data_IF_535952045038
#
_entry.id   IF_535952045038
#
_cell.length_a   1.000
_cell.length_b   1.000
_cell.length_c   1.000
_cell.angle_alpha   90.00
_cell.angle_beta   90.00
_cell.angle_gamma   90.00
#
_symmetry.space_group_name_H-M   'P 1'
#
loop_
_entity.id
_entity.type
_entity.pdbx_description
1 polymer ?
#
# COMPACT_ATOMS: atom_id res chain seq x y z
N UNK A 1 -33.00 -15.61 21.23
CA UNK A 1 -32.85 -15.41 19.86
C UNK A 1 -31.42 -14.37 19.57
N UNK A 2 -30.62 -14.50 19.41
CA UNK A 2 -29.19 -13.55 18.85
C UNK A 2 -28.50 -14.29 18.24
N UNK A 3 -28.74 -14.38 16.71
CA UNK A 3 -27.45 -15.14 15.44
C UNK A 3 -26.18 -14.70 16.01
N UNK A 4 -25.82 -16.05 16.24
CA UNK A 4 -24.15 -16.06 16.69
C UNK A 4 -23.78 -15.91 15.11
N UNK A 5 -22.70 -14.56 14.78
CA UNK A 5 -22.00 -14.70 13.80
C UNK A 5 -21.01 -15.15 13.78
N UNK A 6 -20.99 -17.02 13.52
CA UNK A 6 -19.89 -17.71 13.08
C UNK A 6 -19.23 -17.11 11.87
N UNK A 7 -18.42 -16.20 11.54
CA UNK A 7 -17.58 -16.16 10.58
C UNK A 7 -15.93 -16.22 11.24
N UNK A 8 -15.68 -17.26 10.99
CA UNK A 8 -14.02 -17.25 11.40
C UNK A 8 -13.30 -16.59 9.85
N UNK A 9 -12.95 -15.14 10.06
CA UNK A 9 -12.59 -14.22 8.94
C UNK A 9 -10.63 -14.37 9.54
N UNK A 10 -10.21 -14.52 8.88
CA UNK A 10 -8.88 -15.01 9.29
C UNK A 10 -8.47 -13.31 8.70
N UNK A 11 -8.22 -12.63 9.63
CA UNK A 11 -8.08 -11.20 9.27
C UNK A 11 -6.21 -11.45 9.22
N UNK A 12 -5.86 -11.52 7.94
CA UNK A 12 -4.41 -11.87 7.34
C UNK A 12 -3.49 -10.12 7.74
N UNK A 13 -3.65 -10.30 8.72
CA UNK A 13 -2.30 -8.76 9.62
C UNK A 13 -1.50 -9.14 8.78
N UNK A 14 -0.96 -8.53 8.52
CA UNK A 14 0.52 -8.18 7.52
C UNK A 14 1.67 -8.46 8.81
N UNK A 15 2.43 -9.77 8.65
CA UNK A 15 3.42 -9.80 9.47
C UNK A 15 3.95 -8.50 9.96
N UNK A 16 4.55 -8.66 11.40
CA UNK A 16 5.51 -7.34 11.32
C UNK A 16 6.42 -7.37 10.98
N UNK A 17 7.28 -8.75 10.17
CA UNK A 17 8.42 -8.95 9.41
C UNK A 17 8.12 -8.37 7.74
N UNK A 18 6.52 -8.29 7.41
CA UNK A 18 6.15 -7.91 5.90
C UNK A 18 5.96 -6.15 6.02
N UNK A 19 5.98 -5.06 7.19
CA UNK A 19 5.46 -4.43 7.05
C UNK A 19 7.05 -3.96 7.20
N UNK A 20 7.65 -4.36 7.92
CA UNK A 20 9.23 -3.95 8.33
C UNK A 20 10.13 -4.19 7.12
N UNK A 21 9.73 -5.29 6.22
CA UNK A 21 10.40 -4.97 4.80
C UNK A 21 10.04 -4.07 4.07
N UNK A 22 8.33 -3.53 3.82
CA UNK A 22 8.45 -2.54 3.25
C UNK A 22 8.90 -1.61 3.42
N UNK A 23 9.05 -1.13 5.25
CA UNK A 23 9.68 0.47 5.15
C UNK A 23 11.00 0.40 5.31
N UNK A 24 11.96 -0.52 5.02
CA UNK A 24 13.19 -1.11 4.64
C UNK A 24 13.37 -0.81 3.33
N UNK A 25 12.30 -1.01 2.83
CA UNK A 25 12.68 -0.73 0.99
C UNK A 25 12.40 0.87 0.29
N UNK A 26 11.15 1.11 1.36
CA UNK A 26 10.68 2.64 0.80
C UNK A 26 12.24 3.86 2.02
N UNK A 27 12.52 3.16 2.62
CA UNK A 27 14.19 4.10 3.10
C UNK A 27 15.10 3.70 2.81
N UNK A 28 15.58 2.71 1.26
CA UNK A 28 16.51 2.49 1.21
C UNK A 28 16.48 2.95 -0.32
N UNK A 29 15.10 3.11 -0.99
CA UNK A 29 14.85 4.24 -2.17
C UNK A 29 15.28 5.80 -1.84
N UNK A 30 14.62 6.21 -0.20
CA UNK A 30 14.65 7.46 0.07
C UNK A 30 15.72 7.99 0.74
N UNK A 31 16.88 6.98 -0.62
CA UNK A 31 18.46 7.66 0.21
C UNK A 31 18.96 8.87 -0.46
N UNK A 32 20.13 9.20 0.19
CA UNK A 32 20.54 10.69 -0.17
C UNK A 32 20.63 10.96 -1.07
N UNK A 33 21.47 9.71 -2.38
CA UNK A 33 21.84 10.16 -3.34
C UNK A 33 21.30 9.01 -4.78
N UNK A 34 20.47 8.74 -4.77
CA UNK A 34 19.76 7.68 -5.61
C UNK A 34 19.07 8.63 -6.73
N UNK A 35 18.52 9.76 -6.50
CA UNK A 35 17.49 10.38 -7.81
C UNK A 35 17.83 11.82 -7.69
N UNK A 36 17.66 12.39 -8.96
CA UNK A 36 18.05 13.83 -9.38
C UNK A 36 16.75 14.60 -9.32
N UNK A 37 15.57 13.91 -9.83
CA UNK A 37 14.48 14.87 -9.43
C UNK A 37 13.64 13.94 -8.75
N UNK A 38 12.36 14.61 -8.03
CA UNK A 38 11.56 14.10 -7.38
C UNK A 38 10.47 13.52 -7.69
N UNK A 39 10.34 13.40 -9.73
CA UNK A 39 9.48 12.66 -10.27
C UNK A 39 10.21 11.17 -9.94
N UNK A 40 11.61 10.93 -10.49
CA UNK A 40 12.31 9.70 -10.05
C UNK A 40 12.09 8.82 -8.97
N UNK A 41 11.99 9.42 -7.57
CA UNK A 41 11.90 9.15 -7.02
C UNK A 41 10.63 8.69 -6.32
N UNK A 42 9.43 9.58 -6.67
CA UNK A 42 8.24 9.35 -6.99
C UNK A 42 7.81 7.88 -7.61
N UNK A 43 8.00 8.16 -8.83
CA UNK A 43 8.03 7.05 -10.02
C UNK A 43 8.70 5.58 -9.00
N UNK A 44 9.42 5.30 -8.76
CA UNK A 44 10.43 4.16 -8.08
C UNK A 44 9.22 4.03 -6.67
N UNK A 45 9.22 4.68 -5.65
CA UNK A 45 8.30 4.39 -4.75
C UNK A 45 7.17 4.33 -5.06
N UNK A 46 6.42 5.00 -5.72
CA UNK A 46 5.06 4.48 -6.04
C UNK A 46 4.74 2.85 -6.80
N UNK A 47 5.72 2.64 -7.61
CA UNK A 47 5.93 1.14 -7.92
C UNK A 47 5.94 -0.05 -6.91
N UNK A 48 7.05 0.37 -6.05
CA UNK A 48 6.99 0.25 -4.63
C UNK A 48 5.91 -0.43 -3.97
N UNK A 49 5.47 0.61 -3.76
CA UNK A 49 4.02 0.67 -2.71
C UNK A 49 3.10 -0.23 -3.63
N UNK A 50 2.13 0.63 -4.86
CA UNK A 50 1.76 -0.34 -5.70
C UNK A 50 1.75 -1.96 -5.52
N UNK A 51 3.08 -2.23 -5.99
CA UNK A 51 2.96 -3.51 -6.04
C UNK A 51 2.61 -4.22 -4.05
N UNK A 52 3.21 -3.58 -3.54
CA UNK A 52 3.02 -3.69 -2.35
C UNK A 52 1.58 -4.02 -1.65
N UNK A 53 0.70 -3.22 -1.86
CA UNK A 53 -0.47 -2.46 -1.50
C UNK A 53 -1.34 -4.28 -2.69
N UNK A 54 -0.93 -4.18 -3.61
CA UNK A 54 -1.37 -5.44 -4.50
C UNK A 54 -1.52 -6.66 -3.86
N UNK A 55 -0.50 -6.63 -3.84
CA UNK A 55 -0.06 -8.42 -2.62
C UNK A 55 -1.19 -8.31 -1.46
N UNK A 56 -0.99 -7.24 -1.27
CA UNK A 56 -1.33 -6.83 0.43
C UNK A 56 -3.04 -6.92 0.56
N UNK A 57 -3.90 -6.60 -0.44
CA UNK A 57 -4.66 -6.02 -0.41
C UNK A 57 -6.42 -6.65 -0.32
N UNK A 58 -6.13 -8.52 0.33
CA UNK A 58 -6.69 -8.95 0.59
C UNK A 58 -6.75 -9.64 1.63
N UNK A 59 -5.31 -9.39 2.69
CA UNK A 59 -5.15 -9.22 3.58
C UNK A 59 -5.42 -8.40 4.84
N UNK A 60 -4.69 -7.00 4.57
CA UNK A 60 -4.49 -6.11 5.35
C UNK A 60 -5.69 -5.26 5.65
N UNK A 61 -5.57 -4.24 7.02
CA UNK A 61 -6.57 -3.74 7.39
C UNK A 61 -5.81 -2.09 7.02
N UNK A 62 -7.36 -1.39 6.83
CA UNK A 62 -6.70 0.16 6.25
C UNK A 62 -5.75 1.07 7.45
N UNK A 63 -6.10 0.64 8.64
CA UNK A 63 -4.88 1.09 9.52
C UNK A 63 -3.06 1.08 8.89
N UNK A 64 -3.01 -0.24 8.28
CA UNK A 64 -1.55 -0.82 8.04
C UNK A 64 -1.29 0.11 6.95
N UNK A 65 -2.35 0.61 5.77
CA UNK A 65 -1.92 1.38 4.82
C UNK A 65 -1.94 3.00 5.47
N UNK A 66 -2.74 3.09 6.06
CA UNK A 66 -2.60 4.53 6.60
C UNK A 66 -1.45 4.96 7.45
N UNK A 67 -0.57 3.83 8.15
CA UNK A 67 0.30 3.78 8.40
C UNK A 67 1.84 4.12 7.43
N UNK A 68 1.27 3.21 6.52
CA UNK A 68 2.30 3.19 5.39
C UNK A 68 2.51 4.46 4.50
N UNK A 69 1.67 5.06 3.87
CA UNK A 69 1.06 6.24 3.49
C UNK A 69 1.75 7.46 4.30
N UNK A 70 1.51 7.46 5.75
CA UNK A 70 1.98 8.66 6.65
C UNK A 70 3.58 8.31 6.36
N UNK A 71 4.08 7.72 6.57
CA UNK A 71 5.44 6.85 7.06
C UNK A 71 6.20 7.60 5.44
N UNK A 72 5.30 7.16 4.34
CA UNK A 72 6.02 7.17 2.99
C UNK A 72 6.51 9.47 2.54
N UNK A 73 4.83 9.96 3.02
CA UNK A 73 4.61 11.31 3.16
C UNK A 73 6.03 11.86 4.01
N UNK A 74 6.10 11.52 5.41
CA UNK A 74 7.24 12.09 6.23
C UNK A 74 8.73 11.75 5.37
N UNK A 75 8.71 10.71 4.40
CA UNK A 75 10.04 10.12 3.99
C UNK A 75 10.30 11.26 2.78
N UNK A 76 9.72 11.44 1.89
CA UNK A 76 9.70 12.28 0.84
C UNK A 76 9.16 13.60 1.27
N UNK A 77 8.86 14.48 2.37
CA UNK A 77 9.18 15.77 2.96
C UNK A 77 10.27 16.16 2.83
N UNK A 78 10.97 14.48 4.03
CA UNK A 78 12.19 15.17 4.73
C UNK A 78 13.44 15.07 3.99
N UNK A 79 12.94 14.86 2.71
CA UNK A 79 13.97 14.22 1.69
C UNK A 79 13.72 15.70 1.08
N UNK A 80 12.58 16.48 -0.01
CA UNK A 80 12.27 17.27 -0.11
C UNK A 80 13.50 18.86 0.76
N UNK A 81 13.07 18.79 2.52
CA UNK A 81 13.81 19.60 3.09
C UNK A 81 15.46 19.25 3.11
N UNK A 82 15.42 18.27 2.94
CA UNK A 82 17.22 17.99 2.96
C UNK A 82 18.00 18.50 1.43
N UNK A 83 17.37 18.04 0.56
CA UNK A 83 17.59 18.60 -0.83
C UNK A 83 17.86 19.80 -1.45
N UNK A 84 16.66 21.23 -0.39
CA UNK A 84 16.65 22.38 -0.75
C UNK A 84 16.72 22.86 0.47
N UNK A 85 17.75 22.68 1.32
CA UNK A 85 18.20 23.47 2.92
C UNK A 85 18.45 25.04 2.39
N UNK A 86 18.53 25.44 1.94
CA UNK A 86 18.20 27.12 1.40
C UNK A 86 16.58 27.56 0.93
N UNK A 87 15.89 26.64 0.70
CA UNK A 87 14.43 27.08 0.59
C UNK A 87 13.82 26.65 1.59
N UNK A 88 12.75 28.02 1.99
CA UNK A 88 12.03 28.07 3.03
C UNK A 88 10.88 27.11 2.87
N UNK A 89 10.36 26.02 3.90
CA UNK A 89 9.57 25.05 3.64
C UNK A 89 8.44 25.88 2.96
N UNK A 90 7.60 26.84 3.62
CA UNK A 90 6.36 27.14 2.66
C UNK A 90 6.55 27.00 0.65
N UNK A 91 7.50 27.60 0.62
CA UNK A 91 7.90 27.32 -0.98
C UNK A 91 8.40 26.20 -1.41
N UNK A 92 8.53 25.91 -0.72
CA UNK A 92 8.80 24.17 -1.54
C UNK A 92 6.71 23.44 -1.04
N UNK A 93 7.09 23.65 0.17
CA UNK A 93 4.90 23.45 0.02
C UNK A 93 4.09 23.57 -1.27
N UNK A 94 4.68 25.10 -1.25
CA UNK A 94 3.70 25.75 -2.55
C UNK A 94 4.08 25.07 -3.98
N UNK A 95 5.19 25.08 -3.93
CA UNK A 95 6.00 24.32 -5.23
C UNK A 95 5.46 22.73 -5.60
N UNK A 96 5.97 22.48 -4.63
CA UNK A 96 5.89 20.39 -4.73
C UNK A 96 4.78 19.83 -3.79
N UNK A 97 4.12 20.37 -3.35
CA UNK A 97 2.97 19.36 -2.42
C UNK A 97 1.36 20.56 -2.62
N UNK A 98 0.94 20.37 -3.80
CA UNK A 98 -0.48 20.85 -4.03
C UNK A 98 -1.44 19.85 -3.46
N UNK A 99 -2.03 20.48 -2.48
CA UNK A 99 -2.80 19.82 -1.76
C UNK A 99 -2.73 18.80 -0.60
N UNK A 100 -0.99 19.21 -0.26
CA UNK A 100 -0.84 18.53 0.51
C UNK A 100 0.47 17.24 0.27
N UNK A 101 0.39 16.61 -0.99
CA UNK A 101 0.63 15.50 -1.43
C UNK A 101 1.72 15.88 -2.42
N UNK A 102 3.17 15.08 -2.05
CA UNK A 102 4.20 15.30 -3.06
C UNK A 102 4.01 14.87 -4.06
N UNK A 103 4.47 16.20 -5.47
CA UNK A 103 3.77 15.74 -6.71
C UNK A 103 4.58 16.54 -7.78
N UNK A 104 5.64 16.04 -8.51
CA UNK A 104 6.53 16.73 -9.49
C UNK A 104 6.20 15.71 -11.45
N UNK A 105 5.75 16.91 -12.28
CA UNK A 105 5.54 16.71 -13.60
C UNK A 105 4.51 15.83 -13.76
N UNK A 106 3.34 15.78 -13.18
CA UNK A 106 2.24 15.26 -13.17
C UNK A 106 2.18 13.74 -12.03
N UNK A 107 3.25 13.06 -11.50
CA UNK A 107 3.10 12.27 -11.12
C UNK A 107 2.85 12.87 -9.55
N UNK A 108 1.99 12.02 -8.66
CA UNK A 108 1.83 12.27 -6.86
C UNK A 108 2.35 11.09 -6.70
N UNK A 109 2.56 11.08 -5.55
CA UNK A 109 2.44 10.06 -4.00
C UNK A 109 1.73 9.18 -4.31
N UNK A 110 1.52 8.12 -4.47
CA UNK A 110 0.55 6.55 -4.44
C UNK A 110 -0.08 6.73 -2.79
N UNK A 111 -1.38 7.12 -3.15
CA UNK A 111 -2.13 7.01 -2.06
C UNK A 111 -2.57 5.43 -1.21
N UNK A 112 -1.57 4.45 -0.32
CA UNK A 112 -2.14 3.07 0.24
C UNK A 112 -3.34 3.04 0.40
N UNK A 113 -3.32 3.93 1.45
CA UNK A 113 -5.01 4.45 2.45
C UNK A 113 -6.04 4.18 1.53
N UNK A 114 -5.88 4.89 0.13
CA UNK A 114 -7.05 4.82 -1.11
C UNK A 114 -7.70 3.43 -1.39
N UNK A 115 -6.31 2.57 -1.25
CA UNK A 115 -6.57 0.93 -1.95
C UNK A 115 -7.76 0.82 -1.18
N UNK A 116 -8.82 0.07 -1.95
CA UNK A 116 -10.12 -1.08 -1.29
C UNK A 116 -9.32 -1.95 -0.39
N UNK A 117 -9.56 -2.24 0.60
CA UNK A 117 -9.41 -3.80 1.26
C UNK A 117 -10.41 -4.86 0.49
N UNK A 118 -10.44 -5.45 -0.45
CA UNK A 118 -11.10 -6.76 -0.86
C UNK A 118 -10.96 -7.30 0.08
N UNK A 119 -11.71 -7.76 0.87
CA UNK A 119 -11.30 -8.51 2.11
C UNK A 119 -11.69 -9.81 0.82
N UNK A 120 -11.28 -11.32 1.13
CA UNK A 120 -11.42 -12.34 0.62
C UNK A 120 -12.77 -13.10 1.04
N UNK A 121 -13.80 -13.09 -0.01
CA UNK A 121 -14.78 -13.62 0.36
C UNK A 121 -14.36 -15.20 0.23
N UNK A 122 -14.75 -16.08 1.06
CA UNK A 122 -14.20 -17.06 1.66
C UNK A 122 -15.51 -17.90 0.72
N UNK A 123 -14.90 -18.29 -0.49
CA UNK A 123 -15.75 -18.85 -1.52
C UNK A 123 -15.32 -20.89 -1.35
N UNK A 124 -16.46 -20.98 -0.37
CA UNK A 124 -16.22 -22.31 0.27
C UNK A 124 -15.84 -23.69 -0.56
N UNK A 125 -15.99 -24.75 -0.17
CA UNK A 125 -15.52 -26.41 -0.54
C UNK A 125 -16.23 -26.53 -2.31
N UNK A 126 -17.22 -25.60 -2.64
CA UNK A 126 -17.54 -25.67 -3.89
C UNK A 126 -16.90 -25.19 -5.29
N UNK A 127 -15.96 -25.82 -5.08
CA UNK A 127 -15.37 -25.45 -6.75
C UNK A 127 -15.29 -27.24 -7.05
N UNK A 128 -15.98 -27.08 -7.97
CA UNK A 128 -16.39 -28.66 -8.52
C UNK A 128 -14.55 -28.78 -9.27
N UNK A 129 -14.06 -29.77 -8.56
CA UNK A 129 -12.73 -30.36 -9.18
C UNK A 129 -13.13 -31.63 -9.84
N UNK A 130 -12.25 -31.52 -11.19
CA UNK A 130 -12.54 -32.71 -11.90
C UNK A 130 -12.76 -34.33 -12.06
N UNK A 131 -12.16 -34.65 -10.68
CA UNK A 131 -12.12 -35.95 -9.39
C UNK A 131 -13.65 -36.05 -8.83
N UNK A 132 -14.29 -35.07 -9.08
CA UNK A 132 -15.67 -34.85 -7.78
C UNK A 132 -16.81 -36.22 -8.92
N UNK A 133 -16.89 -37.01 -9.13
CA UNK A 133 -17.96 -38.00 -9.10
C UNK A 133 -19.51 -37.48 -9.08
N UNK A 134 -20.12 -37.55 -10.39
CA UNK A 134 -21.34 -37.45 -10.68
C UNK A 134 -22.21 -38.48 -10.00
N UNK A 135 -23.08 -38.59 -9.39
CA UNK A 135 -23.55 -39.55 -8.93
C UNK A 135 -24.18 -39.92 -10.04
N UNK A 136 -24.63 -41.46 -9.91
CA UNK A 136 -25.44 -41.89 -11.05
C UNK A 136 -26.92 -41.89 -11.10
N UNK A 137 -27.39 -41.04 -12.49
CA UNK A 137 -29.03 -41.15 -12.62
C UNK A 137 -29.54 -42.14 -11.88
N UNK A 138 -30.28 -41.82 -10.88
CA UNK A 138 -31.40 -42.91 -10.46
C UNK A 138 -32.45 -42.72 -11.53
N UNK A 139 -32.73 -44.29 -12.18
CA UNK A 139 -33.65 -44.24 -13.21
C UNK A 139 -35.19 -44.97 -12.38
#
# INVERSE_FOLDING_TARGET
MTLGTDRNVVYTYPSKKALASIVDKVRAITGRSKHRHLSDLLRQLNAVLRGWCAYFRHGVSAATFGYLDEYSWHRVTRWLRKRHPRVPWASLFRRFLPGKRPTEDGISLFQPQKVPVVRYRYRGRNIPTPWTPIPPAVG
#
